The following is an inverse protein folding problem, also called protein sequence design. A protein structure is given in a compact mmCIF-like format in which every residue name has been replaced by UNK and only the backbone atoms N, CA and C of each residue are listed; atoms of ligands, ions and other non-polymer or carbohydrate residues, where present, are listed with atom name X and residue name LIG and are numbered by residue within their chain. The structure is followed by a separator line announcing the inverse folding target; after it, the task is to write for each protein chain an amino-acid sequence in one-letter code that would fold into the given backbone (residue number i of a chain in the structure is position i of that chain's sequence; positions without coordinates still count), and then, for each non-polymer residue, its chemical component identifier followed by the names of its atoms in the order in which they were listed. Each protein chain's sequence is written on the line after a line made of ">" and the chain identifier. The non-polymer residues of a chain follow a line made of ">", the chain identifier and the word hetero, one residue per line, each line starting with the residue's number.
data_IF_462325657302
#
_entry.id   IF_462325657302
#
_cell.length_a   1.000
_cell.length_b   1.000
_cell.length_c   1.000
_cell.angle_alpha   90.00
_cell.angle_beta   90.00
_cell.angle_gamma   90.00
#
_symmetry.space_group_name_H-M   'P 1'
#
loop_
_entity.id
_entity.type
_entity.pdbx_description
1 polymer ?
#
# COMPACT_ATOMS: atom_id res chain seq x y z
N UNK A 1 -10.34 -36.30 21.97
CA UNK A 1 -10.63 -34.95 21.93
C UNK A 1 -9.79 -34.11 21.02
N UNK A 2 -10.27 -33.95 19.29
CA UNK A 2 -9.85 -33.85 18.42
C UNK A 2 -9.40 -32.51 18.67
N UNK A 3 -7.74 -32.10 18.63
CA UNK A 3 -7.68 -30.74 18.92
C UNK A 3 -7.47 -30.43 17.22
N UNK A 4 -8.95 -29.48 16.87
CA UNK A 4 -8.69 -29.28 14.84
C UNK A 4 -7.40 -27.95 14.99
N UNK A 5 -6.16 -28.68 14.55
CA UNK A 5 -5.99 -27.64 14.12
C UNK A 5 -6.58 -26.62 12.76
N UNK A 6 -6.38 -25.16 13.01
CA UNK A 6 -6.44 -23.88 12.24
C UNK A 6 -5.29 -23.62 11.97
N UNK A 7 -5.68 -24.22 9.75
CA UNK A 7 -4.10 -23.32 9.03
C UNK A 7 -4.62 -22.06 8.77
N UNK A 8 -3.50 -20.93 9.35
CA UNK A 8 -4.41 -19.85 8.86
C UNK A 8 -3.06 -19.69 8.00
N UNK A 9 -3.70 -19.15 7.11
CA UNK A 9 -2.54 -18.60 5.60
C UNK A 9 -2.02 -17.50 6.37
N UNK A 10 -0.47 -17.44 5.51
CA UNK A 10 -0.30 -15.39 5.93
C UNK A 10 -1.12 -14.48 5.00
N UNK A 11 -1.85 -14.93 4.39
CA UNK A 11 -2.80 -13.94 3.63
C UNK A 11 -4.05 -13.81 4.74
N UNK A 12 -4.47 -14.54 5.52
CA UNK A 12 -5.37 -14.73 6.31
C UNK A 12 -4.73 -13.96 7.60
N UNK A 13 -3.92 -14.24 8.04
CA UNK A 13 -3.20 -13.40 9.22
C UNK A 13 -3.02 -11.96 9.03
N UNK A 14 -2.81 -11.42 7.65
CA UNK A 14 -2.08 -10.19 7.21
C UNK A 14 -3.66 -9.69 7.07
N UNK A 15 -4.77 -10.38 6.32
CA UNK A 15 -6.02 -9.58 6.47
C UNK A 15 -6.32 -9.46 8.09
N UNK A 16 -6.37 -10.21 9.15
CA UNK A 16 -6.58 -9.95 10.51
C UNK A 16 -6.12 -9.15 10.93
N UNK A 17 -4.40 -8.07 11.07
CA UNK A 17 -3.39 -7.65 11.61
C UNK A 17 -3.96 -6.52 10.92
N UNK A 18 -4.23 -6.41 9.72
CA UNK A 18 -3.90 -5.21 9.27
C UNK A 18 -5.96 -4.49 8.74
N UNK A 19 -6.85 -5.30 8.88
CA UNK A 19 -8.01 -5.06 8.65
C UNK A 19 -8.61 -3.36 9.60
N UNK A 20 -8.11 -3.63 10.44
CA UNK A 20 -8.27 -2.35 11.43
C UNK A 20 -7.27 -0.69 11.53
N UNK A 21 -6.52 -1.24 10.36
CA UNK A 21 -5.61 0.05 9.80
C UNK A 21 -5.75 0.50 8.63
N UNK A 22 -5.56 1.50 8.60
CA UNK A 22 -5.67 2.41 7.15
C UNK A 22 -4.58 3.57 6.91
N UNK A 23 -4.15 4.59 6.11
CA UNK A 23 -3.66 5.52 5.81
C UNK A 23 -4.02 6.37 6.30
N UNK A 24 -3.38 7.65 6.82
CA UNK A 24 -4.47 8.83 7.58
C UNK A 24 -4.32 9.71 6.27
N UNK A 25 -5.73 10.46 6.00
CA UNK A 25 -6.02 11.65 5.55
C UNK A 25 -5.71 10.91 4.16
N UNK A 26 -5.91 10.19 3.32
CA UNK A 26 -6.16 9.41 1.99
C UNK A 26 -6.87 10.35 1.25
N UNK A 27 -6.68 11.28 0.79
CA UNK A 27 -7.80 12.06 0.37
C UNK A 27 -8.11 11.51 -1.24
N UNK A 28 -9.19 11.44 -1.90
CA UNK A 28 -9.57 11.58 -3.32
C UNK A 28 -9.47 11.73 -3.94
N UNK A 29 -7.42 12.67 -4.28
CA UNK A 29 -7.33 13.77 -5.24
C UNK A 29 -7.43 13.00 -6.92
N UNK A 30 -7.87 14.44 -7.42
CA UNK A 30 -8.44 13.81 -9.08
C UNK A 30 -7.33 13.81 -9.77
N UNK A 31 -6.83 12.83 -9.70
CA UNK A 31 -5.85 12.80 -10.81
C UNK A 31 -6.72 12.90 -12.06
N UNK A 32 -5.79 13.56 -13.06
CA UNK A 32 -6.88 14.02 -14.91
C UNK A 32 -6.23 11.79 -15.41
N UNK A 33 -7.58 11.33 -15.02
CA UNK A 33 -7.57 10.13 -15.54
C UNK A 33 -6.83 9.40 -15.81
N UNK A 34 -5.90 8.32 -14.70
CA UNK A 34 -5.51 6.90 -15.19
C UNK A 34 -7.15 6.55 -15.10
N UNK A 35 -7.83 6.34 -15.62
CA UNK A 35 -9.30 5.62 -15.48
C UNK A 35 -8.68 3.76 -15.30
N UNK A 36 -8.47 3.40 -14.38
CA UNK A 36 -8.29 1.64 -14.30
C UNK A 36 -10.08 1.61 -14.65
N UNK A 37 -9.77 1.11 -16.18
CA UNK A 37 -11.68 0.40 -16.41
C UNK A 37 -11.47 -1.32 -16.04
N UNK A 38 -12.43 -1.18 -15.05
CA UNK A 38 -12.18 -2.31 -13.93
C UNK A 38 -13.79 -2.77 -14.76
N UNK A 39 -13.08 -3.90 -15.55
CA UNK A 39 -14.26 -4.67 -16.34
C UNK A 39 -14.61 -5.71 -15.39
N UNK A 40 -16.17 -5.31 -14.85
CA UNK A 40 -16.92 -6.56 -14.60
C UNK A 40 -18.01 -7.25 -14.80
N UNK A 41 -18.21 -8.45 -14.86
CA UNK A 41 -19.19 -9.17 -15.26
C UNK A 41 -20.24 -9.30 -14.90
N UNK A 42 -21.50 -8.15 -15.73
CA UNK A 42 -23.00 -8.46 -15.12
C UNK A 42 -24.23 -8.94 -15.82
N UNK A 43 -24.19 -9.82 -15.25
CA UNK A 43 -25.07 -10.73 -16.18
C UNK A 43 -25.31 -11.16 -17.89
N UNK A 44 -26.01 -11.36 -18.28
CA UNK A 44 -26.79 -11.30 -19.85
C UNK A 44 -27.70 -10.53 -19.88
N UNK A 45 -27.40 -10.12 -21.46
CA UNK A 45 -28.49 -9.38 -22.51
C UNK A 45 -28.96 -10.46 -23.08
N UNK A 46 -30.29 -9.61 -24.31
CA UNK A 46 -31.26 -10.20 -25.28
C UNK A 46 -30.18 -9.79 -26.30
N UNK A 47 -29.60 -8.88 -26.44
CA UNK A 47 -28.68 -8.14 -27.27
C UNK A 47 -27.45 -7.74 -27.33
N UNK A 48 -26.73 -8.22 -28.17
CA UNK A 48 -25.36 -8.26 -28.35
C UNK A 48 -24.28 -8.62 -29.19
N UNK A 49 -23.00 -7.94 -29.22
CA UNK A 49 -22.06 -8.76 -30.33
C UNK A 49 -22.06 -10.32 -30.49
N UNK A 50 -21.55 -10.63 -31.63
CA UNK A 50 -21.77 -12.12 -31.90
C UNK A 50 -20.20 -13.00 -30.76
N UNK A 51 -19.41 -12.42 -30.71
CA UNK A 51 -18.04 -12.73 -29.63
C UNK A 51 -18.51 -13.29 -28.27
N UNK A 52 -19.82 -12.26 -27.98
CA UNK A 52 -20.12 -12.23 -26.19
C UNK A 52 -21.42 -13.12 -26.12
N UNK A 53 -21.84 -13.73 -27.24
CA UNK A 53 -22.86 -14.38 -27.02
C UNK A 53 -22.23 -15.68 -26.32
N UNK A 54 -23.24 -16.32 -25.02
CA UNK A 54 -22.79 -17.57 -24.32
C UNK A 54 -23.63 -18.65 -25.34
N UNK A 55 -23.24 -19.78 -25.65
CA UNK A 55 -23.82 -20.34 -26.49
C UNK A 55 -24.54 -21.53 -25.14
N UNK A 56 -24.20 -21.49 -24.00
CA UNK A 56 -24.48 -22.22 -23.03
C UNK A 56 -25.78 -22.26 -22.91
N UNK A 57 -25.85 -20.53 -21.87
CA UNK A 57 -27.08 -20.14 -21.83
C UNK A 57 -28.08 -19.64 -22.75
N UNK A 58 -28.29 -19.83 -24.18
CA UNK A 58 -28.57 -19.42 -25.02
C UNK A 58 -29.41 -21.02 -24.95
N UNK A 59 -28.71 -21.53 -25.09
CA UNK A 59 -29.15 -23.37 -25.25
C UNK A 59 -30.26 -23.36 -24.05
N UNK A 60 -29.54 -23.44 -22.54
CA UNK A 60 -30.20 -23.58 -21.73
C UNK A 60 -31.80 -22.79 -22.13
N UNK A 61 -31.93 -21.39 -22.06
CA UNK A 61 -33.21 -20.81 -22.46
C UNK A 61 -34.20 -21.20 -22.87
N UNK A 62 -33.59 -21.92 -24.65
CA UNK A 62 -34.42 -22.24 -25.40
C UNK A 62 -34.64 -24.14 -24.86
N UNK A 63 -33.91 -25.02 -24.13
CA UNK A 63 -34.59 -25.95 -23.70
C UNK A 63 -35.52 -25.39 -22.54
N UNK A 64 -35.42 -23.97 -21.83
CA UNK A 64 -36.54 -23.66 -20.77
C UNK A 64 -37.99 -23.40 -21.33
N UNK A 65 -37.78 -22.65 -22.73
CA UNK A 65 -39.15 -22.19 -23.66
C UNK A 65 -39.13 -23.86 -24.14
N UNK A 66 -38.81 -24.54 -24.25
CA UNK A 66 -39.30 -25.96 -25.54
C UNK A 66 -40.20 -26.50 -24.11
N UNK A 67 -39.51 -27.27 -22.69
CA UNK A 67 -40.71 -27.48 -21.83
C UNK A 67 -41.63 -26.60 -21.50
N UNK A 68 -41.71 -25.17 -21.34
CA UNK A 68 -42.77 -24.35 -21.07
C UNK A 68 -43.47 -24.50 -22.38
N UNK A 69 -43.92 -24.76 -23.66
CA UNK A 69 -44.50 -25.14 -24.74
C UNK A 69 -44.83 -26.35 -24.16
N UNK A 70 -44.14 -27.24 -23.89
CA UNK A 70 -45.32 -28.45 -23.86
C UNK A 70 -45.65 -29.06 -22.67
N UNK A 71 -45.33 -28.07 -21.93
CA UNK A 71 -46.65 -28.04 -20.26
C UNK A 71 -47.30 -27.44 -21.00
N UNK A 72 -47.88 -26.03 -21.64
CA UNK A 72 -49.19 -25.02 -22.08
C UNK A 72 -49.76 -26.10 -23.16
N UNK A 73 -49.02 -26.90 -23.61
CA UNK A 73 -50.30 -28.06 -25.08
C UNK A 73 -50.24 -27.14 -25.91
N UNK A 74 -49.26 -26.46 -26.46
CA UNK A 74 -49.09 -25.77 -27.37
C UNK A 74 -47.86 -26.50 -28.36
N UNK A 75 -46.91 -27.58 -27.78
CA UNK A 75 -45.99 -28.25 -28.60
C UNK A 75 -45.91 -29.74 -28.25
N UNK A 76 -46.36 -30.28 -29.10
CA UNK A 76 -46.52 -31.83 -28.90
C UNK A 76 -45.10 -32.52 -28.45
N UNK A 77 -44.78 -33.31 -27.72
CA UNK A 77 -43.79 -33.90 -27.36
C UNK A 77 -42.67 -34.61 -28.20
N UNK A 78 -43.81 -35.79 -28.78
CA UNK A 78 -43.36 -36.70 -30.23
C UNK A 78 -43.36 -35.81 -31.00
N UNK A 79 -43.60 -34.96 -31.20
CA UNK A 79 -43.26 -34.30 -33.04
C UNK A 79 -41.57 -34.15 -33.15
N UNK A 80 -41.74 -34.74 -34.63
CA UNK A 80 -40.15 -34.66 -34.51
C UNK A 80 -39.55 -33.41 -34.87
N UNK A 81 -40.37 -32.10 -34.99
CA UNK A 81 -39.90 -31.28 -35.67
C UNK A 81 -39.04 -30.14 -34.75
N UNK A 82 -37.85 -30.05 -34.85
CA UNK A 82 -36.95 -29.22 -35.19
C UNK A 82 -37.25 -27.92 -34.46
N UNK A 83 -37.60 -27.82 -33.10
CA UNK A 83 -37.81 -26.53 -32.32
C UNK A 83 -36.71 -25.39 -32.58
N UNK A 84 -36.82 -24.84 -33.26
CA UNK A 84 -36.37 -23.69 -33.44
C UNK A 84 -35.64 -22.23 -32.65
N UNK A 85 -34.55 -21.65 -32.64
CA UNK A 85 -34.13 -20.88 -31.71
C UNK A 85 -34.96 -19.68 -31.63
N UNK A 86 -34.97 -18.52 -31.19
CA UNK A 86 -35.75 -17.76 -31.05
C UNK A 86 -34.37 -16.62 -30.24
N UNK A 87 -35.41 -15.51 -31.02
CA UNK A 87 -34.50 -14.33 -30.55
C UNK A 87 -34.09 -13.95 -29.12
N UNK A 88 -35.22 -14.09 -28.23
CA UNK A 88 -35.25 -13.73 -26.74
C UNK A 88 -34.63 -15.49 -26.17
N UNK A 89 -34.34 -16.09 -26.95
CA UNK A 89 -33.02 -17.37 -26.43
C UNK A 89 -31.70 -16.75 -25.62
N UNK A 90 -31.76 -15.49 -27.32
CA UNK A 90 -29.88 -15.46 -26.89
C UNK A 90 -29.83 -14.89 -25.53
N UNK A 91 -28.40 -15.16 -25.48
CA UNK A 91 -28.11 -14.81 -24.23
C UNK A 91 -26.05 -13.91 -24.47
N UNK A 92 -26.26 -13.05 -24.41
CA UNK A 92 -24.98 -12.34 -24.42
C UNK A 92 -24.38 -11.48 -23.39
N UNK A 93 -22.98 -12.12 -22.76
CA UNK A 93 -22.59 -11.70 -21.65
C UNK A 93 -22.64 -10.17 -21.39
N UNK A 94 -23.07 -9.96 -20.62
CA UNK A 94 -22.96 -8.24 -20.03
C UNK A 94 -21.77 -7.97 -19.44
N UNK A 95 -20.99 -6.71 -20.03
CA UNK A 95 -19.76 -6.22 -19.20
C UNK A 95 -20.41 -4.92 -19.08
N UNK A 96 -20.21 -4.36 -17.55
CA UNK A 96 -20.27 -3.42 -17.16
C UNK A 96 -18.98 -2.50 -16.80
N UNK A 97 -18.11 -1.80 -18.12
CA UNK A 97 -17.49 -0.54 -17.41
C UNK A 97 -17.40 0.03 -15.90
N UNK A 98 -16.84 -0.23 -14.99
CA UNK A 98 -17.34 0.90 -13.85
C UNK A 98 -15.94 1.44 -13.69
N UNK A 99 -16.05 2.49 -13.39
CA UNK A 99 -14.96 3.73 -13.41
C UNK A 99 -14.53 3.41 -11.52
N UNK A 100 -13.41 3.11 -11.20
CA UNK A 100 -13.27 2.90 -9.88
C UNK A 100 -12.35 4.53 -9.45
N UNK A 101 -12.55 5.29 -8.90
CA UNK A 101 -11.74 6.44 -8.54
C UNK A 101 -10.90 5.98 -7.81
N UNK A 102 -9.83 5.92 -7.91
CA UNK A 102 -8.45 5.04 -7.16
C UNK A 102 -8.01 6.52 -6.68
N UNK A 103 -7.54 6.74 -5.30
CA UNK A 103 -6.83 7.71 -5.10
C UNK A 103 -5.72 7.42 -5.01
N UNK A 104 -4.56 7.98 -5.47
CA UNK A 104 -3.41 7.90 -6.22
C UNK A 104 -1.92 8.15 -4.78
N UNK A 105 -1.54 7.48 -4.50
CA UNK A 105 -0.74 7.73 -3.56
C UNK A 105 0.97 7.09 -3.51
N UNK A 106 1.95 7.60 -3.39
CA UNK A 106 3.30 7.29 -2.97
C UNK A 106 3.77 6.98 -1.88
N UNK A 107 4.38 6.30 -1.38
CA UNK A 107 4.75 5.91 0.04
C UNK A 107 6.65 5.63 -0.37
N UNK A 108 7.19 6.60 0.38
CA UNK A 108 8.79 6.88 0.31
C UNK A 108 9.41 6.27 1.66
N UNK A 109 10.25 5.00 1.32
CA UNK A 109 10.64 4.65 2.42
C UNK A 109 12.32 5.15 2.56
N UNK A 110 12.29 5.64 3.28
CA UNK A 110 13.80 6.29 4.14
C UNK A 110 14.71 5.45 4.60
N UNK A 111 15.95 4.90 4.64
CA UNK A 111 16.74 4.17 5.30
C UNK A 111 18.34 4.37 5.93
N UNK A 112 18.07 4.71 6.63
CA UNK A 112 20.03 5.06 7.19
C UNK A 112 20.76 3.37 6.80
N UNK A 113 21.84 3.70 6.19
CA UNK A 113 22.15 2.31 5.99
C UNK A 113 24.23 2.70 6.53
N UNK A 114 24.06 3.78 7.06
CA UNK A 114 25.62 4.66 8.06
C UNK A 114 26.18 3.55 8.70
N UNK A 115 27.48 3.59 8.64
CA UNK A 115 28.54 3.02 9.45
C UNK A 115 27.95 2.70 11.18
N UNK A 116 26.66 3.48 11.65
CA UNK A 116 26.95 3.71 13.26
C UNK A 116 25.10 2.60 13.10
N UNK A 117 24.61 2.55 11.68
CA UNK A 117 23.61 1.74 12.06
C UNK A 117 24.03 -0.09 11.88
N UNK A 118 24.36 -0.61 13.04
CA UNK A 118 24.79 -1.71 12.95
C UNK A 118 24.07 -3.13 12.56
N UNK A 119 24.36 -3.97 12.77
CA UNK A 119 23.59 -5.53 12.08
C UNK A 119 22.09 -5.66 12.63
N UNK A 120 21.83 -5.03 14.06
CA UNK A 120 20.76 -5.47 14.99
C UNK A 120 19.89 -3.85 14.76
N UNK A 121 20.35 -2.74 14.47
CA UNK A 121 19.57 -2.10 14.05
C UNK A 121 18.76 -1.69 12.80
N UNK A 122 19.45 -2.58 11.28
CA UNK A 122 19.22 -2.13 10.27
C UNK A 122 18.43 -3.58 9.88
N UNK A 123 18.97 -4.40 11.10
CA UNK A 123 17.69 -5.69 11.10
C UNK A 123 16.14 -5.05 12.04
N UNK A 124 16.14 -4.31 12.68
CA UNK A 124 14.99 -3.63 13.00
C UNK A 124 14.10 -2.82 12.51
N UNK A 125 14.97 -1.74 11.44
CA UNK A 125 14.68 -0.88 10.58
C UNK A 125 14.12 -1.88 9.19
N UNK A 126 14.57 -2.90 8.69
CA UNK A 126 14.16 -3.79 8.03
C UNK A 126 12.79 -4.15 8.44
N UNK A 127 12.71 -5.07 9.65
CA UNK A 127 11.12 -5.50 10.06
C UNK A 127 10.77 -4.46 9.99
N UNK A 128 10.53 -3.37 10.18
CA UNK A 128 9.45 -2.49 10.78
C UNK A 128 9.38 -1.72 8.65
N UNK A 129 10.07 -1.99 8.00
CA UNK A 129 9.59 -1.40 6.53
C UNK A 129 8.84 -2.74 5.70
N UNK A 130 9.28 -3.95 6.13
CA UNK A 130 8.99 -5.23 5.79
C UNK A 130 7.33 -5.23 5.97
N UNK A 131 6.97 -4.93 6.93
CA UNK A 131 5.87 -4.98 7.86
C UNK A 131 5.09 -3.63 7.10
N UNK A 132 5.30 -2.35 6.87
CA UNK A 132 4.80 -1.45 6.26
C UNK A 132 4.89 -1.68 4.34
N UNK A 133 5.56 -2.11 3.85
CA UNK A 133 5.85 -3.19 2.61
C UNK A 133 4.20 -4.01 2.29
N UNK A 134 4.11 -4.59 3.60
CA UNK A 134 3.50 -6.07 3.76
C UNK A 134 2.19 -5.48 3.52
N UNK A 135 1.55 -4.24 4.68
CA UNK A 135 0.62 -3.46 4.68
C UNK A 135 0.14 -2.58 3.35
N UNK A 136 1.06 -1.94 2.89
CA UNK A 136 0.35 -1.39 1.68
C UNK A 136 0.05 -2.19 0.19
N UNK A 137 1.38 -2.75 0.48
CA UNK A 137 0.42 -3.89 -0.37
C UNK A 137 -1.00 -4.84 -0.56
N UNK A 138 -0.96 -5.00 0.43
CA UNK A 138 -2.15 -6.17 0.73
C UNK A 138 -3.46 -5.21 0.59
N UNK A 139 -3.43 -3.58 1.31
CA UNK A 139 -4.34 -2.96 1.72
C UNK A 139 -4.91 -2.33 0.29
N UNK A 140 -3.79 -1.89 -0.19
CA UNK A 140 -4.16 -0.83 -1.55
C UNK A 140 -3.34 -1.81 -2.71
N UNK A 141 -4.54 -1.30 -3.89
CA UNK A 141 -4.22 -1.86 -4.93
C UNK A 141 -3.34 -0.89 -6.27
N UNK A 142 -3.31 0.87 -5.57
CA UNK A 142 -3.01 1.83 -6.47
C UNK A 142 -2.07 2.46 -5.74
N UNK A 143 -0.70 2.17 -5.09
CA UNK A 143 0.11 2.74 -4.10
C UNK A 143 1.54 2.51 -4.87
N UNK A 144 2.50 3.14 -4.97
CA UNK A 144 3.68 3.25 -5.56
C UNK A 144 4.77 3.17 -4.49
N UNK A 145 6.01 3.01 -4.45
CA UNK A 145 6.89 2.42 -3.25
C UNK A 145 7.96 3.20 -4.10
N UNK A 146 8.63 3.95 -3.44
CA UNK A 146 10.03 4.58 -3.64
C UNK A 146 11.01 4.28 -2.31
N UNK A 147 11.89 3.79 -2.59
CA UNK A 147 13.04 3.29 -1.75
C UNK A 147 14.24 4.36 -1.79
N UNK A 148 14.40 5.23 -0.28
CA UNK A 148 16.21 5.60 -0.47
C UNK A 148 16.91 5.33 0.14
N UNK A 149 18.06 4.73 -0.13
CA UNK A 149 19.29 4.78 1.02
C UNK A 149 19.76 5.42 1.57
N UNK A 150 20.46 6.15 2.38
CA UNK A 150 21.37 6.93 3.00
C UNK A 150 22.60 7.01 3.68
N UNK A 151 23.47 7.67 3.28
CA UNK A 151 24.76 7.36 4.19
C UNK A 151 25.13 9.29 4.54
N UNK A 152 26.25 9.25 3.67
CA UNK A 152 26.97 10.93 3.84
C UNK A 152 26.21 11.11 2.16
N UNK A 153 25.39 10.24 1.70
CA UNK A 153 24.89 10.50 0.23
C UNK A 153 23.20 9.61 0.29
N UNK A 154 22.86 10.14 -0.59
CA UNK A 154 21.50 9.64 -0.40
C UNK A 154 21.58 8.80 -2.23
N UNK A 155 20.42 7.42 -2.39
CA UNK A 155 20.47 6.89 -3.37
C UNK A 155 19.28 6.66 -3.30
N UNK A 156 18.17 6.46 -4.59
CA UNK A 156 17.09 5.92 -4.98
C UNK A 156 17.67 4.06 -5.12
N UNK A 157 17.14 3.11 -4.93
CA UNK A 157 17.20 1.72 -4.98
C UNK A 157 16.36 1.02 -5.00
N UNK A 158 16.27 -0.12 -5.67
CA UNK A 158 15.24 -0.67 -5.85
C UNK A 158 14.98 -1.53 -4.67
N UNK A 159 13.54 -2.26 -4.73
CA UNK A 159 13.71 -3.40 -3.15
C UNK A 159 14.28 -4.12 -2.87
N UNK A 160 14.94 -5.02 -2.98
CA UNK A 160 16.31 -5.92 -2.93
C UNK A 160 17.55 -5.12 -2.55
N UNK A 161 17.55 -4.25 -3.21
CA UNK A 161 19.05 -3.54 -2.64
C UNK A 161 18.67 -2.81 -1.10
N UNK A 162 16.98 -2.18 -1.57
CA UNK A 162 16.97 -1.75 0.23
C UNK A 162 16.84 -2.17 1.36
N UNK A 163 16.43 -3.64 1.12
CA UNK A 163 16.51 -4.71 2.26
C UNK A 163 18.02 -5.75 2.19
N UNK A 164 18.78 -5.48 1.32
CA UNK A 164 20.39 -6.69 1.28
C UNK A 164 21.65 -5.25 1.57
N UNK A 165 21.14 -3.79 1.06
CA UNK A 165 22.33 -2.95 0.87
C UNK A 165 23.07 -2.43 2.44
N UNK A 166 24.46 -2.89 2.60
CA UNK A 166 24.79 -2.14 3.89
C UNK A 166 25.76 -1.01 3.19
N UNK A 167 26.21 -0.33 4.52
CA UNK A 167 27.51 0.79 3.80
C UNK A 167 28.09 0.90 5.23
N UNK A 168 29.34 1.64 5.84
CA UNK A 168 30.27 1.96 6.11
C UNK A 168 30.54 3.48 6.21
N UNK A 169 29.88 3.97 5.88
CA UNK A 169 30.17 5.59 5.46
C UNK A 169 29.45 6.44 7.03
N UNK A 170 29.48 8.09 7.26
CA UNK A 170 28.81 8.52 7.94
C UNK A 170 27.46 8.80 7.66
N UNK A 171 26.82 9.77 8.80
CA UNK A 171 25.64 9.84 7.96
C UNK A 171 24.99 11.77 7.95
N UNK A 172 25.18 11.83 7.11
CA UNK A 172 23.93 13.10 6.67
C UNK A 172 22.49 12.56 6.19
N UNK A 173 21.86 13.17 6.66
CA UNK A 173 20.36 12.84 6.73
C UNK A 173 19.84 13.89 5.44
N UNK A 174 20.27 15.05 5.04
CA UNK A 174 19.92 16.55 4.35
C UNK A 174 19.21 15.73 2.81
N UNK A 175 20.70 15.14 2.29
CA UNK A 175 20.56 14.66 1.11
C UNK A 175 19.46 13.37 0.85
N UNK A 176 19.09 12.94 1.90
CA UNK A 176 17.81 11.76 1.30
C UNK A 176 16.73 12.36 1.53
N UNK A 177 16.48 13.19 2.21
CA UNK A 177 15.24 14.23 2.55
C UNK A 177 15.18 15.63 1.09
N UNK A 178 16.41 15.99 0.48
CA UNK A 178 16.44 16.60 -0.94
C UNK A 178 15.95 16.25 -1.97
N UNK A 179 16.74 14.38 -2.07
CA UNK A 179 16.30 13.76 -3.03
C UNK A 179 14.70 13.62 -3.44
N UNK A 180 14.12 13.09 -1.63
CA UNK A 180 12.76 12.74 -1.66
C UNK A 180 11.77 14.10 -2.23
N UNK A 181 12.40 15.48 -1.48
CA UNK A 181 11.62 16.24 -2.26
C UNK A 181 11.46 16.57 -3.86
N UNK A 182 12.69 16.25 -4.46
CA UNK A 182 13.24 15.87 -5.85
C UNK A 182 11.95 14.93 -6.30
N UNK A 183 11.93 14.00 -5.86
CA UNK A 183 11.22 13.02 -6.69
C UNK A 183 10.04 13.44 -6.31
N UNK A 184 9.36 13.91 -5.68
CA UNK A 184 8.44 14.25 -5.15
C UNK A 184 7.46 15.35 -5.95
N UNK A 185 8.41 16.27 -6.57
CA UNK A 185 8.20 17.00 -7.47
C UNK A 185 8.28 17.11 -8.56
N UNK A 186 9.08 15.90 -9.10
CA UNK A 186 9.67 15.66 -10.47
C UNK A 186 8.21 14.78 -11.07
N UNK A 187 7.94 13.82 -10.17
CA UNK A 187 7.26 12.54 -10.22
C UNK A 187 5.76 12.33 -9.52
N UNK A 188 5.53 12.96 -8.05
CA UNK A 188 4.73 12.84 -7.75
C UNK A 188 4.29 14.23 -6.83
N UNK A 189 3.72 15.27 -8.06
CA UNK A 189 3.33 16.27 -7.30
C UNK A 189 2.04 16.13 -6.73
N UNK A 190 2.22 17.02 -5.19
CA UNK A 190 1.30 17.18 -4.09
C UNK A 190 -0.10 17.23 -4.23
N UNK A 191 -0.53 17.99 -5.49
CA UNK A 191 -1.58 18.27 -6.25
C UNK A 191 -2.67 17.20 -6.52
N UNK A 192 -1.64 15.95 -7.18
CA UNK A 192 -2.50 14.86 -7.43
C UNK A 192 -1.90 13.21 -6.87
N UNK A 193 -1.04 13.63 -5.67
CA UNK A 193 -0.43 12.43 -5.17
C UNK A 193 -1.05 12.64 -3.55
N UNK A 194 -1.07 11.78 -2.88
CA UNK A 194 -1.18 11.57 -1.87
C UNK A 194 0.69 10.90 -1.55
N UNK A 195 1.35 11.73 -0.46
CA UNK A 195 2.42 12.02 -0.18
C UNK A 195 2.63 11.36 1.17
N UNK A 196 3.20 10.49 1.27
CA UNK A 196 3.95 9.58 3.06
C UNK A 196 4.82 9.60 2.80
N UNK A 197 5.47 9.56 3.55
CA UNK A 197 6.60 9.60 3.72
C UNK A 197 7.50 8.49 5.15
N UNK A 198 8.23 7.77 5.38
CA UNK A 198 9.10 7.08 6.32
C UNK A 198 10.24 6.69 6.41
N UNK A 199 10.48 7.63 7.45
CA UNK A 199 12.35 7.72 7.89
C UNK A 199 12.72 6.96 8.83
N UNK A 200 13.75 5.92 8.74
CA UNK A 200 13.96 5.20 10.19
C UNK A 200 15.72 5.14 10.19
N UNK A 201 16.44 5.22 11.02
CA UNK A 201 17.71 5.74 11.27
C UNK A 201 17.97 5.68 12.84
N UNK A 202 19.05 5.76 13.15
CA UNK A 202 19.71 5.67 14.50
C UNK A 202 19.61 6.66 15.35
N UNK A 203 19.35 7.70 14.73
CA UNK A 203 19.28 9.26 15.19
C UNK A 203 20.32 9.76 15.50
N UNK A 204 21.59 9.42 14.88
CA UNK A 204 22.57 10.18 14.23
C UNK A 204 22.21 11.02 13.26
N UNK A 205 23.29 12.25 13.57
CA UNK A 205 23.47 12.96 12.17
C UNK A 205 24.61 14.28 12.66
N UNK A 206 25.83 14.81 11.51
CA UNK A 206 26.26 15.44 11.59
C UNK A 206 25.53 16.53 12.34
N UNK A 207 26.39 17.80 13.34
CA UNK A 207 25.91 18.86 13.99
C UNK A 207 25.72 19.79 12.94
N UNK A 208 26.60 19.61 11.84
CA UNK A 208 26.13 20.74 10.89
C UNK A 208 24.80 20.79 9.84
N UNK A 209 24.58 19.44 9.91
CA UNK A 209 23.91 19.11 9.08
C UNK A 209 22.43 19.30 10.07
N UNK A 210 22.27 19.21 11.32
CA UNK A 210 20.91 19.25 12.08
C UNK A 210 20.31 20.33 11.63
N UNK A 211 20.31 21.28 11.44
CA UNK A 211 19.41 22.67 11.44
C UNK A 211 18.77 22.61 9.79
N UNK A 212 19.81 22.00 8.97
CA UNK A 212 19.05 21.97 7.35
C UNK A 212 18.46 20.75 7.84
N UNK A 213 18.49 19.45 8.17
CA UNK A 213 17.93 18.25 8.41
C UNK A 213 16.66 18.60 9.13
N UNK A 214 16.14 19.29 9.54
CA UNK A 214 15.05 19.66 10.53
C UNK A 214 14.08 20.55 9.64
N UNK A 215 14.75 21.38 8.85
CA UNK A 215 14.43 22.37 8.29
C UNK A 215 13.89 22.02 6.86
N UNK A 216 14.51 21.00 5.98
CA UNK A 216 13.99 20.26 5.41
C UNK A 216 12.62 19.17 5.78
N UNK A 217 12.59 18.50 6.89
CA UNK A 217 11.68 17.73 7.44
C UNK A 217 10.44 18.69 7.91
N UNK A 218 10.90 19.68 7.93
CA UNK A 218 9.70 20.77 8.20
C UNK A 218 8.57 20.87 6.81
N UNK A 219 9.37 21.41 6.16
CA UNK A 219 9.13 21.60 4.27
C UNK A 219 8.21 20.44 3.98
N UNK A 220 8.94 19.36 3.57
CA UNK A 220 8.18 17.93 3.29
C UNK A 220 6.77 17.41 4.30
N UNK A 221 6.81 18.01 5.98
CA UNK A 221 5.86 17.52 6.54
C UNK A 221 4.21 18.39 5.99
N UNK A 222 4.85 19.83 5.59
CA UNK A 222 3.85 20.74 4.37
C UNK A 222 3.00 19.62 3.59
N UNK A 223 3.58 18.73 2.97
CA UNK A 223 3.61 18.62 1.66
C UNK A 223 3.02 16.72 1.95
N UNK A 224 2.98 16.39 2.63
CA UNK A 224 3.17 14.76 3.03
C UNK A 224 1.37 14.72 3.96
N UNK A 225 1.02 13.98 3.63
CA UNK A 225 -0.27 13.55 4.54
C UNK A 225 0.11 12.79 6.07
N UNK A 226 1.00 12.39 5.84
CA UNK A 226 2.03 11.65 7.26
C UNK A 226 3.34 11.45 6.82
N UNK A 227 4.20 12.23 7.63
CA UNK A 227 5.99 12.17 7.94
C UNK A 227 6.07 11.07 8.97
N UNK A 228 6.23 9.97 9.19
CA UNK A 228 6.66 8.97 10.14
C UNK A 228 8.33 8.86 10.61
N UNK A 229 8.62 9.52 11.60
CA UNK A 229 10.49 9.06 11.64
C UNK A 229 10.49 7.93 12.80
N UNK A 230 11.10 7.37 12.33
CA UNK A 230 11.21 5.88 13.46
C UNK A 230 12.71 6.28 14.54
N UNK A 231 13.16 6.40 15.70
CA UNK A 231 14.48 6.36 15.76
C UNK A 231 14.63 4.47 16.34
N UNK A 232 16.16 3.88 16.06
CA UNK A 232 16.04 2.78 16.05
C UNK A 232 17.12 2.87 16.93
N UNK A 233 17.16 2.86 18.10
CA UNK A 233 18.03 2.62 19.10
C UNK A 233 17.89 1.07 20.40
N UNK A 234 18.47 -0.08 20.13
CA UNK A 234 18.34 -0.85 20.96
C UNK A 234 19.24 -0.85 22.59
N UNK A 235 18.35 -1.21 22.85
CA UNK A 235 18.89 -1.12 24.63
C UNK A 235 20.16 -2.27 24.65
N UNK A 236 20.70 -0.43 25.33
CA UNK A 236 22.26 -1.16 25.75
C UNK A 236 23.50 -0.17 24.69
N UNK A 237 22.36 0.44 23.60
CA UNK A 237 23.69 1.10 22.98
C UNK A 237 23.88 2.20 23.19
N UNK A 238 22.88 2.87 23.97
CA UNK A 238 23.31 4.23 24.37
C UNK A 238 24.67 4.92 25.04
N UNK A 239 25.60 4.15 24.58
CA UNK A 239 26.89 4.51 25.00
C UNK A 239 28.09 5.28 24.14
N UNK A 240 27.48 4.88 22.63
CA UNK A 240 28.42 5.15 21.68
C UNK A 240 27.18 6.47 20.99
N UNK A 241 26.47 7.40 21.48
CA UNK A 241 25.84 8.62 20.68
C UNK A 241 26.69 9.60 20.86
N UNK A 242 27.40 9.95 19.68
CA UNK A 242 28.15 11.07 20.21
C UNK A 242 27.84 12.60 19.82
N UNK A 243 26.72 12.74 19.85
CA UNK A 243 25.77 13.87 19.75
C UNK A 243 25.03 13.69 20.95
N UNK A 244 25.26 15.72 21.57
CA UNK A 244 24.40 15.73 22.75
C UNK A 244 23.16 15.94 22.46
N UNK A 245 22.71 15.64 21.36
CA UNK A 245 20.55 15.51 21.21
C UNK A 245 20.70 14.96 19.55
N UNK A 246 19.99 13.80 19.59
CA UNK A 246 19.66 12.97 18.60
C UNK A 246 18.42 13.66 17.68
N UNK A 247 18.37 13.52 16.05
CA UNK A 247 17.07 13.79 15.66
C UNK A 247 15.73 13.87 15.62
N UNK A 248 15.42 12.80 16.82
CA UNK A 248 14.14 13.20 17.36
C UNK A 248 13.98 13.88 18.64
N UNK A 249 15.03 13.84 19.20
CA UNK A 249 14.90 15.54 19.92
C UNK A 249 14.34 16.74 19.53
N UNK A 250 15.07 16.32 18.01
CA UNK A 250 15.34 17.54 17.39
C UNK A 250 14.06 17.77 16.50
N UNK A 251 13.29 16.98 16.21
CA UNK A 251 12.16 16.85 15.93
C UNK A 251 10.55 17.11 16.82
N UNK A 252 11.51 17.27 17.95
CA UNK A 252 9.99 17.37 18.56
C UNK A 252 8.85 18.39 18.41
N UNK A 253 9.53 19.78 17.99
CA UNK A 253 8.56 20.83 17.98
C UNK A 253 8.01 20.56 16.44
N UNK A 254 8.17 19.55 15.42
CA UNK A 254 7.48 18.89 14.31
C UNK A 254 6.08 18.00 14.61
N UNK A 255 6.26 17.56 15.30
CA UNK A 255 5.52 16.31 16.23
C UNK A 255 3.85 17.34 16.26
N UNK A 256 2.85 15.89 15.30
CA UNK A 256 1.45 16.70 15.31
C UNK A 256 0.71 15.51 14.76
N UNK A 257 -0.23 15.65 14.00
CA UNK A 257 -0.86 14.74 13.23
C UNK A 257 -0.23 14.30 11.83
N UNK A 258 0.41 14.72 11.48
CA UNK A 258 1.01 14.83 10.29
C UNK A 258 2.66 14.49 10.35
N UNK A 259 3.23 14.68 11.60
CA UNK A 259 4.63 14.28 12.17
C UNK A 259 4.23 13.48 12.93
N UNK A 260 4.86 12.32 13.16
CA UNK A 260 4.85 11.48 14.17
C UNK A 260 6.37 10.90 14.17
N UNK A 261 7.12 10.97 15.47
CA UNK A 261 7.88 10.15 15.94
C UNK A 261 8.05 9.19 16.79
N UNK A 262 8.34 8.04 16.65
CA UNK A 262 8.09 6.82 16.96
C UNK A 262 9.87 6.29 17.55
N UNK A 263 9.79 5.24 18.62
CA UNK A 263 11.33 4.54 18.99
C UNK A 263 10.88 3.15 19.09
N UNK A 264 12.41 2.38 18.09
CA UNK A 264 11.90 1.04 18.18
C UNK A 264 13.25 0.84 19.50
N UNK A 265 13.25 -0.07 20.47
CA UNK A 265 14.47 -0.40 20.97
C UNK A 265 14.55 -2.57 20.67
N UNK A 266 13.42 -2.81 20.12
CA UNK A 266 13.45 -4.37 20.42
C UNK A 266 12.61 -4.44 19.38
N UNK A 267 12.21 -5.64 19.07
CA UNK A 267 11.47 -6.50 18.38
C UNK A 267 9.62 -6.61 18.43
N UNK A 268 9.99 -6.43 19.56
CA UNK A 268 8.24 -6.10 20.46
C UNK A 268 7.45 -4.92 19.76
N UNK A 269 8.41 -3.78 19.96
CA UNK A 269 7.92 -2.29 19.89
C UNK A 269 7.60 -2.23 18.51
N UNK A 270 8.18 -3.14 16.89
CA UNK A 270 7.44 -2.76 16.29
C UNK A 270 6.09 -2.77 16.03
N UNK A 271 5.63 -4.03 16.20
CA UNK A 271 3.93 -3.59 15.97
C UNK A 271 3.40 -2.25 16.79
N UNK A 272 3.66 -1.87 18.17
CA UNK A 272 3.29 -0.54 18.69
C UNK A 272 3.42 0.29 17.88
N UNK A 273 4.75 0.84 17.55
CA UNK A 273 5.47 1.84 16.67
C UNK A 273 4.79 1.65 15.33
N UNK A 274 4.17 0.78 14.90
CA UNK A 274 3.09 0.44 13.33
C UNK A 274 1.74 1.16 13.68
N UNK A 275 1.62 0.90 14.66
CA UNK A 275 -0.06 0.57 15.18
C UNK A 275 -0.17 2.51 15.65
N UNK A 276 1.01 3.26 16.12
CA UNK A 276 0.91 4.82 16.50
C UNK A 276 0.62 5.29 15.08
N UNK A 277 0.98 4.87 14.18
CA UNK A 277 1.24 5.60 12.51
C UNK A 277 -0.25 5.46 11.56
N UNK A 278 -0.44 4.43 12.30
CA UNK A 278 -1.28 4.01 11.61
C UNK A 278 -3.22 3.39 11.97
N UNK A 279 -2.16 3.72 13.60
CA UNK A 279 -3.91 3.11 14.10
C UNK A 279 -4.90 4.57 14.40
N UNK A 280 -6.08 4.94 13.84
CA UNK A 280 -7.15 5.99 13.82
C UNK A 280 -7.02 5.73 14.98
N UNK A 281 -7.02 7.35 15.56
CA UNK A 281 -8.44 7.38 16.84
C UNK A 281 -9.47 6.36 17.27
N UNK A 282 -9.27 5.11 17.83
CA UNK A 282 -10.07 4.26 18.00
C UNK A 282 -11.18 5.04 19.25
N UNK A 283 -12.15 5.48 18.44
CA UNK A 283 -13.26 6.37 19.27
C UNK A 283 -13.46 5.28 20.75
N UNK A 284 -13.01 5.91 22.00
CA UNK A 284 -13.99 5.99 22.66
C UNK A 284 -15.52 5.73 23.14
#
# INVERSE_FOLDING_TARGET
>A
MYKRQVEITLEELAAYLFDSLELPDLEKKTLKKLLSEKVKRHGYRNQGIRPRLDKKQTIIKKIKRKKAAIRAGTLNPESDDRFSFHENDLRYRHIKKTMKESSSAVVMFLMDISGSMTTDKKYLARSFFFLLYQFIRHRYENIEIVFIAHDVQAYEVNEDQFFNRGNSGGTIVSPALEMASDIINKRYHPNSWNVYLFHCSDGDNWPSDMSKAVKLSSSLKEICQLYGYCEISPSGDRLFTSSDSTLSQAYDHLNDDKFKTTHIHSKDDIWPSFKDFFGGKIGV
#
